data_IF_112893283830
#
_entry.id   IF_112893283830
#
_cell.length_a   1.000
_cell.length_b   1.000
_cell.length_c   1.000
_cell.angle_alpha   90.00
_cell.angle_beta   90.00
_cell.angle_gamma   90.00
#
_symmetry.space_group_name_H-M   'P 1'
#
loop_
_entity.id
_entity.type
_entity.pdbx_description
1 polymer ?
#
# COMPACT_ATOMS: atom_id res chain seq x y z
N UNK A 1 5.02 -9.88 5.95
CA UNK A 1 5.59 -8.07 6.06
C UNK A 1 4.66 -7.56 7.58
N UNK A 2 4.91 -6.67 7.94
CA UNK A 2 4.38 -5.65 9.02
C UNK A 2 3.73 -4.63 8.34
N UNK A 3 2.27 -4.47 8.09
CA UNK A 3 1.50 -3.49 7.61
C UNK A 3 0.40 -3.08 8.21
N UNK A 4 0.24 -1.67 7.80
CA UNK A 4 -0.60 -1.18 8.43
C UNK A 4 -1.51 -0.98 7.10
N UNK A 5 -2.89 -0.80 7.35
CA UNK A 5 -4.31 -0.08 6.67
C UNK A 5 -4.95 1.11 7.37
N UNK A 6 -4.84 1.78 6.81
CA UNK A 6 -6.01 2.98 7.31
C UNK A 6 -6.98 3.48 6.83
N UNK A 7 -8.31 4.03 7.42
CA UNK A 7 -9.70 4.49 6.24
C UNK A 7 -10.16 3.24 6.47
N UNK A 8 -10.30 2.49 7.01
CA UNK A 8 -10.80 0.86 6.85
C UNK A 8 -12.12 0.90 7.24
N UNK A 9 -13.14 0.66 6.06
CA UNK A 9 -14.49 0.80 6.51
C UNK A 9 -14.86 -0.94 7.21
N UNK A 10 -15.95 -0.69 7.71
CA UNK A 10 -16.71 -2.34 8.66
C UNK A 10 -16.78 -2.92 7.50
N UNK A 11 -17.21 -3.18 6.30
CA UNK A 11 -17.23 -4.05 5.33
C UNK A 11 -15.85 -5.00 4.73
N UNK A 12 -14.73 -3.61 4.66
CA UNK A 12 -13.47 -3.75 4.63
C UNK A 12 -12.51 -4.41 4.95
N UNK A 13 -12.90 -4.69 6.34
CA UNK A 13 -12.35 -5.45 7.65
C UNK A 13 -12.10 -6.33 7.34
N UNK A 14 -13.16 -7.18 7.08
CA UNK A 14 -13.60 -8.42 6.77
C UNK A 14 -12.85 -9.23 5.51
N UNK A 15 -13.14 -8.57 4.39
CA UNK A 15 -12.38 -8.88 3.23
C UNK A 15 -11.16 -8.80 3.68
N UNK A 16 -10.46 -7.88 3.94
CA UNK A 16 -8.74 -7.68 3.93
C UNK A 16 -8.63 -8.55 4.96
N UNK A 17 -8.99 -9.10 6.27
CA UNK A 17 -8.82 -10.07 7.28
C UNK A 17 -8.62 -11.50 6.51
N UNK A 18 -9.64 -12.36 5.50
CA UNK A 18 -10.32 -13.18 5.12
C UNK A 18 -8.98 -13.48 3.60
N UNK A 19 -8.69 -12.22 2.84
CA UNK A 19 -7.81 -12.50 2.14
C UNK A 19 -6.36 -12.82 2.17
N UNK A 20 -5.84 -11.64 3.58
CA UNK A 20 -4.59 -11.63 4.29
C UNK A 20 -4.26 -13.30 4.65
N UNK A 21 -5.37 -14.22 4.75
CA UNK A 21 -5.22 -15.47 5.37
C UNK A 21 -4.04 -15.54 6.60
N UNK A 22 -3.62 -14.56 7.19
CA UNK A 22 -2.17 -14.95 7.98
C UNK A 22 -0.94 -14.67 7.89
N UNK A 23 -1.16 -14.31 6.57
CA UNK A 23 0.71 -14.24 5.77
C UNK A 23 1.12 -12.82 6.19
N UNK A 24 0.52 -11.73 6.32
CA UNK A 24 1.12 -10.79 6.97
C UNK A 24 0.58 -10.39 8.33
N UNK A 25 1.28 -9.43 9.27
CA UNK A 25 0.93 -8.96 10.04
C UNK A 25 0.49 -7.38 10.01
N UNK A 26 -0.77 -7.66 9.99
CA UNK A 26 -1.92 -6.70 9.55
C UNK A 26 -2.60 -5.79 11.10
N UNK A 27 -2.68 -4.90 10.88
CA UNK A 27 -2.92 -3.67 12.02
C UNK A 27 -3.98 -2.80 10.77
N UNK A 28 -5.34 -3.02 11.03
CA UNK A 28 -6.21 -2.04 10.40
C UNK A 28 -6.93 -1.11 10.95
N UNK A 29 -6.98 0.14 10.83
CA UNK A 29 -7.78 1.43 11.57
C UNK A 29 -8.74 1.97 10.88
N UNK A 30 -9.21 2.31 11.43
CA UNK A 30 -10.79 3.26 10.74
C UNK A 30 -10.11 4.98 10.69
N UNK A 31 -9.40 5.10 11.23
CA UNK A 31 -8.58 6.60 11.22
C UNK A 31 -7.56 6.87 9.82
N UNK A 32 -7.92 7.95 9.46
CA UNK A 32 -7.25 8.61 8.27
C UNK A 32 -5.75 9.08 8.75
N UNK A 33 -4.53 8.38 7.20
CA UNK A 33 -3.53 8.79 7.89
C UNK A 33 -3.18 10.36 7.60
N UNK A 34 -2.94 10.75 8.69
CA UNK A 34 -2.36 12.17 8.89
C UNK A 34 -1.31 12.38 9.99
N UNK A 35 -0.76 13.58 10.27
CA UNK A 35 0.14 13.93 11.44
C UNK A 35 0.18 13.36 12.76
N UNK A 36 -0.87 13.32 12.57
CA UNK A 36 -1.68 12.86 14.14
C UNK A 36 -1.67 11.65 14.38
N UNK A 37 -2.06 10.41 12.75
CA UNK A 37 -1.90 9.42 12.87
C UNK A 37 -1.07 8.55 12.90
N UNK A 38 -0.15 9.07 11.82
CA UNK A 38 1.23 8.29 11.19
C UNK A 38 2.13 8.01 11.94
N UNK A 39 1.93 7.93 13.58
CA UNK A 39 2.44 7.26 14.19
C UNK A 39 2.45 5.47 14.62
N UNK A 40 1.43 5.61 13.99
CA UNK A 40 0.62 4.07 14.00
C UNK A 40 1.56 3.32 12.86
N UNK A 41 1.72 3.73 12.30
CA UNK A 41 2.87 2.96 10.94
C UNK A 41 4.13 2.67 11.92
N UNK A 42 4.88 3.22 13.00
CA UNK A 42 6.27 3.06 13.18
C UNK A 42 6.46 1.72 13.56
N UNK A 43 7.68 1.30 12.74
CA UNK A 43 8.07 -0.35 12.76
C UNK A 43 6.87 -1.14 12.03
N UNK A 44 6.31 -0.40 11.08
CA UNK A 44 5.84 -1.33 9.30
C UNK A 44 6.31 -1.01 8.32
N UNK A 45 6.26 -2.13 7.21
CA UNK A 45 7.12 -1.87 6.06
C UNK A 45 6.61 -1.30 5.03
N UNK A 46 4.92 -1.62 5.52
CA UNK A 46 4.20 -0.93 4.20
C UNK A 46 2.70 -0.77 4.93
N UNK A 47 2.68 0.55 3.96
CA UNK A 47 1.08 1.13 4.32
C UNK A 47 0.00 0.89 3.03
N UNK A 48 -1.33 0.38 3.21
CA UNK A 48 -2.34 0.33 2.77
C UNK A 48 -3.03 1.73 3.30
N UNK A 49 -3.84 2.43 2.01
CA UNK A 49 -4.42 3.87 2.16
C UNK A 49 -5.48 3.71 0.44
N UNK A 50 -6.58 4.78 0.76
CA UNK A 50 -7.21 4.98 0.00
C UNK A 50 -7.09 6.45 -0.22
N UNK A 51 -8.07 6.44 -1.52
CA UNK A 51 -8.13 7.66 -2.16
C UNK A 51 -8.22 9.34 -1.48
N UNK A 52 -8.78 8.67 0.06
CA UNK A 52 -8.64 9.99 0.61
C UNK A 52 -7.73 10.05 1.33
N UNK A 53 -6.64 9.49 1.75
CA UNK A 53 -5.11 9.67 2.13
C UNK A 53 -4.49 10.63 1.60
N UNK A 54 -3.52 11.55 1.60
CA UNK A 54 -2.79 12.41 0.65
C UNK A 54 -1.89 11.63 1.40
N UNK A 55 -0.76 10.81 0.01
CA UNK A 55 0.46 10.96 -0.04
C UNK A 55 1.31 12.02 -0.84
N UNK A 56 1.44 13.80 -0.14
CA UNK A 56 2.10 14.52 -0.71
C UNK A 56 3.67 14.34 -0.37
N UNK A 57 4.82 14.75 -0.74
CA UNK A 57 5.99 14.80 -0.94
C UNK A 57 6.69 14.86 0.81
N UNK A 58 5.38 15.90 1.77
CA UNK A 58 6.06 15.85 3.18
C UNK A 58 5.50 14.70 4.02
N UNK A 59 4.34 13.99 3.41
CA UNK A 59 3.74 12.58 4.30
C UNK A 59 4.37 12.01 3.61
N UNK A 60 5.01 11.99 2.33
CA UNK A 60 6.18 10.46 1.79
C UNK A 60 7.37 10.46 2.57
N UNK A 61 8.07 11.60 2.53
CA UNK A 61 9.24 11.84 3.61
C UNK A 61 9.12 11.21 4.98
N UNK A 62 8.19 11.89 5.76
CA UNK A 62 8.10 11.42 6.78
C UNK A 62 7.50 9.92 7.13
N UNK A 63 7.17 9.31 6.06
CA UNK A 63 6.79 7.88 6.38
C UNK A 63 7.82 7.04 5.94
N UNK A 64 8.61 7.16 4.35
CA UNK A 64 10.15 7.14 4.61
C UNK A 64 11.16 6.61 5.72
N UNK A 65 10.47 8.37 6.49
CA UNK A 65 12.16 8.24 7.79
C UNK A 65 11.36 7.36 8.90
N UNK A 66 10.27 6.81 8.99
CA UNK A 66 10.28 5.79 9.47
C UNK A 66 10.03 4.61 9.25
N UNK A 67 10.52 4.37 7.88
CA UNK A 67 11.57 3.53 7.68
C UNK A 67 9.85 2.60 6.53
N UNK A 68 8.93 2.85 6.80
CA UNK A 68 8.50 2.25 5.67
C UNK A 68 8.94 2.43 4.27
N UNK A 69 8.55 1.23 3.48
CA UNK A 69 9.30 0.95 2.30
C UNK A 69 7.69 0.71 1.09
N UNK A 70 6.40 0.48 0.81
CA UNK A 70 6.10 0.19 0.28
C UNK A 70 4.47 0.61 0.47
N UNK A 71 3.86 1.31 -0.43
CA UNK A 71 2.00 1.95 -0.38
C UNK A 71 1.34 0.88 -1.35
N UNK A 72 0.62 0.35 -0.89
CA UNK A 72 -0.73 -0.07 -1.87
C UNK A 72 -1.85 0.99 -1.50
N UNK A 73 -2.42 1.53 -2.79
CA UNK A 73 -3.77 2.30 -2.55
C UNK A 73 -4.90 1.21 -3.17
N UNK A 74 -5.98 1.26 -2.38
CA UNK A 74 -7.12 0.50 -2.56
C UNK A 74 -7.60 0.99 -3.97
N UNK A 75 -7.48 2.08 -4.70
CA UNK A 75 -8.46 3.05 -5.63
C UNK A 75 -7.24 2.47 -6.86
N UNK A 76 -8.47 2.73 -7.67
CA UNK A 76 -7.98 2.61 -9.45
C UNK A 76 -7.10 3.97 -9.47
N UNK A 77 -7.43 5.31 -8.94
CA UNK A 77 -6.55 6.47 -9.54
C UNK A 77 -5.34 6.41 -8.30
N UNK A 78 -4.36 7.03 -8.81
CA UNK A 78 -2.89 7.19 -7.88
C UNK A 78 -2.91 8.79 -7.64
N UNK A 79 -3.74 9.81 -8.06
CA UNK A 79 -3.88 10.91 -7.78
C UNK A 79 -3.20 11.71 -6.53
N UNK A 80 -3.77 11.17 -5.54
CA UNK A 80 -3.57 11.53 -4.04
C UNK A 80 -1.67 10.65 -3.64
N UNK A 81 -0.90 10.17 -4.55
CA UNK A 81 -0.07 10.35 -4.22
C UNK A 81 1.08 11.10 -4.96
N UNK A 82 2.31 11.47 -4.58
CA UNK A 82 3.27 12.16 -5.57
C UNK A 82 4.36 10.81 -5.98
N UNK A 83 3.83 10.18 -7.37
CA UNK A 83 4.38 9.04 -7.95
C UNK A 83 5.75 9.79 -7.87
N UNK A 84 6.26 10.35 -8.25
CA UNK A 84 7.66 11.12 -8.99
C UNK A 84 8.64 10.92 -7.44
N UNK A 85 8.22 11.80 -6.62
CA UNK A 85 8.94 11.45 -4.94
C UNK A 85 8.93 10.43 -4.26
N UNK A 86 7.91 9.57 -4.64
CA UNK A 86 7.90 7.90 -3.93
C UNK A 86 9.08 7.20 -4.59
N UNK A 87 9.21 7.49 -6.11
CA UNK A 87 10.08 7.09 -7.07
C UNK A 87 11.64 7.69 -6.63
N UNK A 88 11.97 9.37 -6.12
CA UNK A 88 13.03 9.52 -5.80
C UNK A 88 13.06 9.03 -4.16
N UNK A 89 12.61 8.33 -3.49
CA UNK A 89 12.69 7.82 -2.04
C UNK A 89 12.91 6.33 -2.31
N UNK A 90 12.61 5.55 -3.59
CA UNK A 90 12.72 4.01 -4.17
C UNK A 90 11.86 3.06 -3.22
N UNK A 91 10.70 4.34 -2.78
CA UNK A 91 9.37 3.37 -2.47
C UNK A 91 8.59 2.82 -3.33
N UNK A 92 8.47 1.26 -2.75
CA UNK A 92 7.27 0.36 -3.45
C UNK A 92 5.98 0.89 -3.75
N UNK A 93 5.21 1.35 -5.02
CA UNK A 93 3.96 1.86 -4.77
C UNK A 93 3.31 0.76 -6.04
N UNK A 94 1.55 0.70 -5.38
CA UNK A 94 1.08 -0.30 -6.14
C UNK A 94 -0.65 0.35 -6.00
N UNK A 95 -1.29 0.45 -6.96
CA UNK A 95 -3.06 0.76 -7.13
C UNK A 95 -4.02 -0.73 -7.07
N UNK A 96 -4.81 -0.48 -7.59
CA UNK A 96 -5.98 -1.36 -7.63
C UNK A 96 -6.88 -1.00 -8.88
N UNK A 97 -6.17 -1.56 -10.14
CA UNK A 97 -6.93 -0.36 -11.03
C UNK A 97 -8.48 -1.33 -11.77
N UNK A 98 -8.87 -2.63 -11.68
CA UNK A 98 -10.28 -2.99 -12.53
C UNK A 98 -10.85 -4.08 -11.61
N UNK A 99 -11.12 -3.70 -10.39
CA UNK A 99 -11.86 -4.25 -9.11
C UNK A 99 -13.56 -4.18 -9.50
N UNK A 100 -13.94 -5.18 -9.37
CA UNK A 100 -15.71 -5.17 -9.06
C UNK A 100 -16.19 -4.71 -8.01
N UNK A 101 -15.50 -5.56 -6.93
CA UNK A 101 -16.28 -5.77 -5.76
C UNK A 101 -15.26 -5.57 -4.41
N UNK A 102 -15.82 -4.98 -2.87
CA UNK A 102 -15.02 -5.21 -1.80
C UNK A 102 -14.10 -6.01 -1.87
N UNK A 103 -14.29 -7.51 -2.19
CA UNK A 103 -13.33 -8.23 -2.49
C UNK A 103 -12.40 -8.83 -3.21
N UNK A 104 -12.78 -8.57 -4.66
CA UNK A 104 -11.83 -8.15 -5.26
C UNK A 104 -10.34 -6.86 -4.97
N UNK A 105 -11.31 -6.12 -4.54
CA UNK A 105 -9.93 -4.66 -4.02
C UNK A 105 -9.13 -5.54 -3.13
N UNK A 106 -9.77 -6.32 -2.12
CA UNK A 106 -8.83 -7.20 -1.01
C UNK A 106 -7.63 -7.77 -1.14
N UNK A 107 -8.49 -8.71 -2.15
CA UNK A 107 -7.50 -9.68 -2.62
C UNK A 107 -6.47 -9.44 -3.34
N UNK A 108 -6.73 -7.94 -4.26
CA UNK A 108 -5.55 -7.30 -5.17
C UNK A 108 -4.66 -6.85 -4.44
N UNK A 109 -5.13 -6.29 -3.35
CA UNK A 109 -4.10 -5.62 -2.15
C UNK A 109 -3.26 -6.43 -1.61
N UNK A 110 -3.58 -7.44 -1.26
CA UNK A 110 -3.09 -8.63 -0.46
C UNK A 110 -2.07 -8.82 -1.50
N UNK A 111 -2.42 -9.88 -2.69
CA UNK A 111 -1.66 -10.29 -3.64
C UNK A 111 -0.22 -9.52 -3.89
N UNK A 112 -0.74 -8.10 -3.83
CA UNK A 112 0.60 -6.70 -4.40
C UNK A 112 1.30 -6.81 -3.34
N UNK A 113 1.12 -6.77 -1.52
CA UNK A 113 1.89 -7.17 -0.93
C UNK A 113 2.70 -8.89 -0.59
N UNK A 114 2.26 -9.60 -1.34
CA UNK A 114 2.59 -11.17 -1.19
C UNK A 114 3.75 -11.05 -2.39
N UNK A 115 3.21 -10.43 -3.19
CA UNK A 115 4.44 -10.48 -4.46
C UNK A 115 5.89 -9.71 -4.30
N UNK A 116 5.65 -8.59 -3.17
CA UNK A 116 6.83 -7.70 -2.71
C UNK A 116 7.69 -8.51 -1.96
N UNK A 117 6.80 -9.29 -0.71
CA UNK A 117 7.40 -9.98 0.60
C UNK A 117 7.88 -11.10 -0.19
N UNK A 118 8.13 -11.61 -1.66
CA UNK A 118 8.52 -13.01 -2.40
C UNK A 118 9.45 -12.60 -3.36
N UNK A 119 9.68 -11.07 -3.14
CA UNK A 119 11.01 -9.95 -4.56
C UNK A 119 9.99 -10.08 -5.58
N UNK A 120 9.22 -10.52 -5.98
CA UNK A 120 8.45 -10.27 -7.52
C UNK A 120 7.76 -8.94 -7.18
N UNK A 121 7.01 -8.17 -8.45
CA UNK A 121 6.05 -7.10 -8.55
C UNK A 121 4.54 -6.58 -8.72
N UNK A 122 4.28 -6.05 -8.78
CA UNK A 122 2.57 -6.00 -8.48
C UNK A 122 2.25 -5.81 -10.13
N UNK A 123 3.13 -5.71 -11.06
CA UNK A 123 2.47 -6.22 -12.29
C UNK A 123 1.64 -5.35 -13.09
N UNK A 124 0.34 -5.43 -13.35
CA UNK A 124 -0.43 -4.16 -14.20
C UNK A 124 -0.91 -2.92 -13.32
N UNK A 125 -0.68 -3.73 -11.55
CA UNK A 125 -0.60 -2.48 -10.29
C UNK A 125 0.32 -1.75 -10.09
N UNK A 126 1.26 -2.18 -10.71
CA UNK A 126 2.44 -1.44 -10.15
C UNK A 126 2.55 0.05 -10.59
N UNK A 127 2.72 1.02 -9.90
CA UNK A 127 3.14 2.37 -9.94
C UNK A 127 3.99 3.03 -9.54
N UNK A 128 5.42 2.31 -9.78
CA UNK A 128 6.81 2.73 -8.83
C UNK A 128 6.97 2.85 -10.45
N UNK A 129 7.74 4.53 -10.41
CA UNK A 129 8.39 5.02 -10.85
C UNK A 129 10.27 5.37 -10.61
N UNK A 130 10.67 4.29 -9.82
CA UNK A 130 11.95 3.78 -9.62
C UNK A 130 12.51 2.70 -10.96
N UNK A 131 14.00 2.98 -10.77
CA UNK A 131 14.84 1.47 -11.24
C UNK A 131 14.74 0.48 -10.32
N UNK A 132 13.73 0.07 -10.23
CA UNK A 132 12.87 -1.04 -9.61
C UNK A 132 13.66 -2.73 -10.48
N UNK A 133 14.12 -3.53 -9.42
CA UNK A 133 14.81 -4.66 -10.28
C UNK A 133 13.64 -5.81 -10.22
N UNK A 134 12.56 -5.47 -9.70
CA UNK A 134 11.52 -6.35 -9.86
C UNK A 134 10.37 -6.34 -11.33
N UNK A 135 10.51 -5.08 -11.48
CA UNK A 135 9.52 -4.48 -12.71
C UNK A 135 9.81 -5.78 -14.14
N UNK A 136 11.42 -6.49 -14.18
CA UNK A 136 11.34 -7.59 -14.94
C UNK A 136 10.97 -9.36 -14.95
N UNK A 137 10.63 -9.23 -13.57
CA UNK A 137 10.16 -10.79 -12.99
C UNK A 137 8.44 -11.01 -12.86
N UNK A 138 7.76 -10.28 -14.39
CA UNK A 138 6.69 -10.91 -14.18
C UNK A 138 6.91 -11.58 -15.54
N UNK A 139 6.88 -12.69 -15.63
CA UNK A 139 6.95 -14.41 -15.84
C UNK A 139 5.93 -15.17 -15.56
#
# INVERSE_FOLDING_TARGET
MRVIAYNILGPEKEYLAIANAKVHDLTLVTNELNFSTMHYALGKEAVIISERDILDRVMLAELSRIGVKSIVTRSSTTEHIDLDFAGELKMHVANVPFETSLEDIAKRTIQNLTQWMVGGCAGDACQCKMDCANKMKFG
#
